data_IF_887801920788
#
_entry.id   IF_887801920788
#
_cell.length_a   1.000
_cell.length_b   1.000
_cell.length_c   1.000
_cell.angle_alpha   90.00
_cell.angle_beta   90.00
_cell.angle_gamma   90.00
#
_symmetry.space_group_name_H-M   'P 1'
#
loop_
_entity.id
_entity.type
_entity.pdbx_description
1 polymer ?
#
# COMPACT_ATOMS: atom_id res chain seq x y z
N UNK A 1 -15.62 12.99 -22.56
CA UNK A 1 -14.86 11.74 -22.74
C UNK A 1 -13.86 11.93 -22.13
N UNK A 2 -14.37 11.06 -21.01
CA UNK A 2 -13.16 10.44 -20.12
C UNK A 2 -12.51 9.10 -20.59
N UNK A 3 -11.26 8.86 -21.51
CA UNK A 3 -10.86 7.81 -21.76
C UNK A 3 -9.46 7.23 -21.07
N UNK A 4 -10.01 6.46 -20.39
CA UNK A 4 -9.05 4.98 -19.79
C UNK A 4 -7.29 6.01 -20.60
N UNK A 5 -6.76 6.94 -19.84
CA UNK A 5 -5.30 6.82 -19.80
C UNK A 5 -4.67 6.23 -18.88
N UNK A 6 -4.89 5.54 -18.06
CA UNK A 6 -4.29 5.12 -16.28
C UNK A 6 -4.08 3.64 -17.01
N UNK A 7 -3.61 3.41 -18.04
CA UNK A 7 -3.44 1.95 -17.69
C UNK A 7 -2.26 1.03 -17.35
N UNK A 8 -1.81 -0.02 -16.64
CA UNK A 8 -0.58 -0.26 -15.93
C UNK A 8 0.16 -0.40 -17.50
N UNK A 9 -0.07 -0.79 -18.57
CA UNK A 9 0.38 -0.74 -19.76
C UNK A 9 1.05 0.70 -19.69
N UNK A 10 0.49 1.62 -20.02
CA UNK A 10 0.74 3.01 -20.19
C UNK A 10 2.05 3.46 -19.58
N UNK A 11 1.65 2.72 -17.52
CA UNK A 11 2.40 3.15 -16.87
C UNK A 11 4.36 2.69 -16.80
N UNK A 12 3.75 1.69 -17.24
CA UNK A 12 5.31 0.78 -17.91
C UNK A 12 6.06 1.86 -18.80
N UNK A 13 5.26 2.47 -19.76
CA UNK A 13 5.66 3.10 -21.06
C UNK A 13 6.17 4.27 -20.40
N UNK A 14 5.60 5.10 -19.68
CA UNK A 14 6.10 6.46 -19.23
C UNK A 14 6.95 6.31 -18.05
N UNK A 15 6.85 5.40 -17.47
CA UNK A 15 8.50 4.88 -16.63
C UNK A 15 9.70 5.08 -17.13
N UNK A 16 9.56 3.36 -18.45
CA UNK A 16 11.27 3.87 -19.08
C UNK A 16 11.36 5.30 -20.52
N UNK A 17 10.21 6.03 -20.53
CA UNK A 17 10.31 6.98 -20.91
C UNK A 17 10.96 8.42 -20.27
N UNK A 18 10.25 8.25 -18.90
CA UNK A 18 11.04 8.97 -17.69
C UNK A 18 12.52 8.71 -17.53
N UNK A 19 13.18 7.78 -17.54
CA UNK A 19 14.74 7.34 -17.22
C UNK A 19 14.96 7.71 -18.79
N UNK A 20 14.56 7.83 -20.09
CA UNK A 20 15.06 7.91 -20.94
C UNK A 20 15.54 9.75 -21.01
N UNK A 21 14.37 10.16 -20.68
CA UNK A 21 14.54 11.63 -20.82
C UNK A 21 15.43 12.18 -19.86
N UNK A 22 15.68 11.30 -18.45
CA UNK A 22 16.80 11.73 -17.41
C UNK A 22 18.08 11.38 -18.52
N UNK A 23 18.43 10.49 -18.80
CA UNK A 23 19.34 9.91 -19.54
C UNK A 23 19.49 11.08 -20.99
N UNK A 24 18.69 11.34 -21.26
CA UNK A 24 18.92 12.23 -22.24
C UNK A 24 19.59 14.13 -21.49
N UNK A 25 18.63 14.42 -20.80
CA UNK A 25 19.18 15.34 -20.12
C UNK A 25 20.64 15.25 -19.36
N UNK A 26 21.46 14.34 -18.94
CA UNK A 26 22.64 13.89 -18.46
C UNK A 26 23.57 13.85 -19.56
N UNK A 27 22.87 13.60 -20.92
CA UNK A 27 23.81 13.76 -21.98
C UNK A 27 24.30 15.04 -22.67
N UNK A 28 23.10 16.51 -22.25
CA UNK A 28 23.54 17.56 -22.56
C UNK A 28 22.19 18.52 -22.84
N UNK A 29 20.97 17.51 -22.97
CA UNK A 29 19.65 18.49 -23.23
C UNK A 29 19.03 18.85 -21.74
N UNK A 30 19.94 20.63 -21.22
CA UNK A 30 19.55 20.54 -20.20
C UNK A 30 18.23 21.08 -19.73
N UNK A 31 17.65 21.33 -20.99
CA UNK A 31 16.21 22.39 -20.94
C UNK A 31 15.44 20.80 -20.42
N UNK A 32 15.60 19.87 -20.33
CA UNK A 32 14.92 18.98 -20.14
C UNK A 32 14.42 18.66 -18.58
N UNK A 33 13.78 18.83 -17.85
CA UNK A 33 13.76 19.03 -16.24
C UNK A 33 12.58 18.19 -16.01
N UNK A 34 11.84 18.00 -14.87
CA UNK A 34 11.03 17.39 -13.98
C UNK A 34 9.71 17.70 -14.21
N UNK A 35 9.44 18.84 -14.71
CA UNK A 35 7.88 19.46 -15.19
C UNK A 35 8.10 19.29 -16.44
N UNK A 36 8.98 19.51 -17.55
CA UNK A 36 8.81 19.44 -18.83
C UNK A 36 8.30 17.23 -18.81
N UNK A 37 8.81 16.96 -18.45
CA UNK A 37 8.68 15.30 -18.58
C UNK A 37 7.62 15.34 -17.40
N UNK A 38 6.58 15.68 -16.78
CA UNK A 38 5.86 15.58 -16.21
C UNK A 38 4.30 16.00 -17.05
N UNK A 39 4.76 17.06 -17.60
CA UNK A 39 3.90 17.64 -18.70
C UNK A 39 4.03 17.02 -19.90
N UNK A 40 4.66 16.42 -20.47
CA UNK A 40 4.99 15.46 -21.46
C UNK A 40 4.31 13.87 -21.53
N UNK A 41 4.71 13.43 -20.59
CA UNK A 41 3.92 12.23 -20.02
C UNK A 41 2.53 12.84 -19.43
N UNK A 42 2.23 13.67 -19.13
CA UNK A 42 0.94 13.22 -18.31
C UNK A 42 0.70 13.11 -16.65
N UNK A 43 1.67 12.68 -16.31
CA UNK A 43 2.15 12.86 -14.75
C UNK A 43 2.22 13.72 -14.01
N UNK A 44 2.10 13.35 -12.84
CA UNK A 44 2.68 14.47 -11.93
C UNK A 44 4.20 14.37 -11.80
N UNK A 45 4.23 15.37 -11.00
CA UNK A 45 5.73 15.93 -10.91
C UNK A 45 6.41 14.82 -9.74
N UNK A 46 5.63 14.54 -8.71
CA UNK A 46 6.03 13.76 -7.60
C UNK A 46 6.40 12.38 -8.31
N UNK A 47 5.16 11.23 -9.08
CA UNK A 47 5.59 10.88 -9.87
C UNK A 47 6.84 10.21 -11.09
N UNK A 48 7.38 11.50 -11.06
CA UNK A 48 8.42 11.56 -12.08
C UNK A 48 9.57 11.88 -11.04
N UNK A 49 9.51 12.35 -10.18
CA UNK A 49 10.85 12.43 -9.07
C UNK A 49 11.01 10.98 -8.53
N UNK A 50 9.76 9.94 -8.59
CA UNK A 50 9.89 8.40 -7.39
C UNK A 50 10.56 7.79 -9.12
N UNK A 51 10.36 7.85 -9.94
CA UNK A 51 10.31 7.09 -11.34
C UNK A 51 11.91 7.33 -12.41
N UNK A 52 12.32 8.83 -12.58
CA UNK A 52 12.81 8.85 -12.91
C UNK A 52 14.83 8.47 -13.17
N UNK A 53 14.76 8.40 -11.65
CA UNK A 53 16.28 7.91 -11.12
C UNK A 53 16.31 5.94 -10.84
N UNK A 54 15.43 5.41 -11.45
CA UNK A 54 15.35 4.25 -11.29
C UNK A 54 16.14 3.65 -12.36
N UNK A 55 16.08 2.51 -12.16
CA UNK A 55 17.34 1.35 -13.32
C UNK A 55 15.70 0.95 -14.38
N UNK A 56 16.32 0.97 -15.49
CA UNK A 56 15.33 0.31 -16.63
C UNK A 56 14.49 -1.08 -16.30
N UNK A 57 15.08 -2.15 -15.45
CA UNK A 57 14.78 -3.35 -14.67
C UNK A 57 13.63 -2.94 -13.97
N UNK A 58 14.17 -2.11 -12.92
CA UNK A 58 12.74 -1.56 -12.27
C UNK A 58 11.68 -0.72 -12.36
N UNK A 59 11.80 -0.37 -13.40
CA UNK A 59 10.39 -0.15 -14.28
C UNK A 59 9.54 -1.57 -14.39
N UNK A 60 10.13 -2.57 -14.41
CA UNK A 60 9.50 -3.79 -13.99
C UNK A 60 9.55 -4.53 -12.57
N UNK A 61 10.43 -4.13 -11.98
CA UNK A 61 10.33 -4.68 -10.91
C UNK A 61 9.01 -4.26 -9.49
N UNK A 62 8.46 -3.23 -10.11
CA UNK A 62 7.20 -2.06 -9.34
C UNK A 62 6.55 -2.95 -10.09
N UNK A 63 6.51 -3.76 -10.62
CA UNK A 63 5.11 -4.91 -11.12
C UNK A 63 5.08 -6.40 -9.91
N UNK A 64 5.99 -6.09 -9.31
CA UNK A 64 5.57 -6.89 -7.84
C UNK A 64 5.08 -6.84 -6.73
N UNK A 65 4.94 -5.73 -7.19
CA UNK A 65 3.75 -5.16 -6.05
C UNK A 65 2.65 -4.76 -6.46
N UNK A 66 1.72 -5.58 -7.12
CA UNK A 66 0.50 -5.70 -7.34
C UNK A 66 -0.24 -6.90 -7.43
N UNK A 67 0.44 -8.38 -6.38
CA UNK A 67 -0.28 -9.16 -6.34
C UNK A 67 0.47 -9.38 -4.95
N UNK A 68 -0.23 -9.43 -3.62
CA UNK A 68 0.79 -10.21 -2.83
C UNK A 68 1.71 -11.42 -3.05
N UNK A 69 3.02 -11.54 -2.95
CA UNK A 69 3.78 -12.49 -2.70
C UNK A 69 2.51 -13.42 -2.51
N UNK A 70 1.72 -14.52 -2.60
CA UNK A 70 1.04 -15.95 -2.43
C UNK A 70 1.55 -16.21 -1.39
N UNK A 71 1.19 -15.87 -0.21
CA UNK A 71 1.31 -16.42 1.41
C UNK A 71 1.00 -17.77 1.16
N UNK A 72 2.00 -18.57 1.23
CA UNK A 72 1.80 -19.72 1.51
C UNK A 72 0.47 -19.94 2.14
N UNK A 73 -0.49 -20.99 1.85
CA UNK A 73 -2.17 -21.73 2.35
C UNK A 73 -1.44 -21.24 4.06
N UNK A 74 -0.42 -21.91 4.32
CA UNK A 74 0.24 -21.78 6.19
C UNK A 74 1.10 -20.99 6.35
N UNK A 75 1.01 -19.58 5.42
CA UNK A 75 1.19 -18.06 6.23
C UNK A 75 0.07 -17.38 6.52
N UNK A 76 -0.82 -17.80 5.38
CA UNK A 76 -2.32 -16.98 5.49
C UNK A 76 -3.06 -17.62 6.85
N UNK A 77 -2.86 -18.96 7.58
CA UNK A 77 -3.58 -19.63 8.56
C UNK A 77 -2.72 -18.71 8.99
N UNK A 78 -1.27 -18.77 9.60
CA UNK A 78 -0.80 -17.98 10.76
C UNK A 78 -1.44 -16.47 10.63
N UNK A 79 -1.95 -15.60 9.92
CA UNK A 79 -2.26 -14.12 9.82
C UNK A 79 -3.64 -14.31 10.72
N UNK A 80 -4.25 -15.71 10.23
CA UNK A 80 -5.57 -15.28 10.30
C UNK A 80 -6.03 -15.75 12.14
N UNK A 81 -5.14 -16.91 12.48
CA UNK A 81 -4.94 -17.31 14.05
C UNK A 81 -4.36 -16.38 14.70
N UNK A 82 -3.54 -15.76 14.20
CA UNK A 82 -2.83 -14.28 15.30
C UNK A 82 -3.97 -12.95 15.12
N UNK A 83 -4.75 -13.29 13.91
CA UNK A 83 -5.63 -12.02 13.84
C UNK A 83 -6.68 -11.49 15.23
N UNK A 84 -6.92 -10.61 15.66
CA UNK A 84 -7.52 -10.89 16.69
C UNK A 84 -6.66 -10.97 18.45
N UNK A 85 -5.89 -11.22 18.14
CA UNK A 85 -5.12 -11.88 19.24
C UNK A 85 -4.46 -10.75 20.07
N UNK A 86 -4.28 -10.67 21.29
CA UNK A 86 -3.62 -9.65 22.39
C UNK A 86 -2.10 -9.89 21.64
N UNK A 87 -0.83 -8.88 21.68
CA UNK A 87 0.22 -8.95 21.37
C UNK A 87 0.84 -9.34 20.10
N UNK A 88 -0.44 -10.35 19.12
CA UNK A 88 -0.06 -10.28 17.78
C UNK A 88 -0.34 -9.16 16.85
N UNK A 89 0.23 -8.01 17.28
CA UNK A 89 0.64 -7.01 15.89
C UNK A 89 1.30 -7.44 14.46
N UNK A 90 1.05 -6.79 13.11
CA UNK A 90 1.82 -7.60 11.75
C UNK A 90 3.35 -7.79 12.08
N UNK A 91 3.53 -6.77 13.05
CA UNK A 91 5.25 -6.84 12.98
C UNK A 91 5.78 -8.13 13.99
N UNK A 92 4.91 -8.93 14.67
CA UNK A 92 5.29 -9.64 16.18
C UNK A 92 4.43 -11.18 14.86
N UNK A 93 3.78 -11.16 13.51
CA UNK A 93 2.77 -12.31 13.16
C UNK A 93 4.04 -11.84 11.86
N UNK A 94 4.92 -10.75 11.09
CA UNK A 94 6.16 -11.61 9.94
C UNK A 94 6.70 -11.59 11.24
N UNK A 95 7.39 -11.62 12.08
CA UNK A 95 8.78 -12.53 12.80
C UNK A 95 8.08 -13.63 13.00
N UNK A 96 7.10 -14.24 13.57
CA UNK A 96 6.56 -15.25 13.72
C UNK A 96 6.63 -16.56 12.73
N UNK A 97 6.21 -15.59 10.99
CA UNK A 97 6.70 -16.44 10.23
C UNK A 97 7.95 -16.74 9.84
N UNK A 98 8.92 -15.75 10.12
CA UNK A 98 10.11 -15.88 10.01
C UNK A 98 11.08 -17.02 10.48
N UNK A 99 10.62 -17.01 11.96
CA UNK A 99 10.81 -18.13 12.65
C UNK A 99 10.63 -19.80 12.47
N UNK A 100 9.11 -19.65 12.08
CA UNK A 100 8.64 -20.79 11.82
C UNK A 100 8.66 -21.71 10.40
N UNK A 101 9.29 -20.74 9.62
CA UNK A 101 9.41 -21.27 8.02
C UNK A 101 10.37 -20.36 7.52
N UNK A 102 11.34 -20.01 8.00
CA UNK A 102 12.68 -19.54 7.47
C UNK A 102 12.16 -18.76 6.35
N UNK A 103 10.97 -17.76 6.19
CA UNK A 103 10.74 -17.22 4.80
C UNK A 103 10.25 -15.83 5.38
N UNK A 104 11.77 -14.65 5.10
CA UNK A 104 11.10 -13.10 5.46
C UNK A 104 9.86 -12.69 4.72
N UNK A 105 8.72 -12.50 5.91
CA UNK A 105 7.74 -11.48 5.56
C UNK A 105 7.47 -10.43 5.87
N UNK A 106 7.36 -9.08 4.96
CA UNK A 106 7.76 -7.80 5.79
C UNK A 106 6.23 -7.46 5.98
N UNK A 107 6.15 -6.42 7.40
CA UNK A 107 5.19 -6.63 8.42
C UNK A 107 3.71 -5.67 7.12
N UNK A 108 4.06 -5.08 5.83
CA UNK A 108 3.39 -4.27 4.73
C UNK A 108 2.80 -5.48 4.19
N UNK A 109 3.26 -6.73 4.17
CA UNK A 109 2.70 -7.95 3.50
C UNK A 109 1.71 -8.07 4.17
N UNK A 110 1.91 -8.69 5.87
CA UNK A 110 1.04 -9.13 6.56
C UNK A 110 -0.58 -8.30 6.94
N UNK A 111 0.10 -6.74 6.64
CA UNK A 111 -1.24 -5.78 7.06
C UNK A 111 -1.91 -5.81 5.90
N UNK A 112 -1.16 -5.95 4.54
CA UNK A 112 -2.23 -6.12 3.25
C UNK A 112 -3.31 -7.20 3.31
N UNK A 113 -2.71 -8.56 3.40
CA UNK A 113 -3.43 -9.33 4.03
C UNK A 113 -4.95 -8.92 4.80
N UNK A 114 -4.16 -8.92 6.27
CA UNK A 114 -5.28 -8.66 6.93
C UNK A 114 -6.65 -7.59 6.08
N UNK A 115 -6.23 -6.58 5.59
CA UNK A 115 -6.62 -5.92 4.85
C UNK A 115 -7.83 -6.55 3.54
N UNK A 116 -7.17 -7.02 2.80
CA UNK A 116 -8.08 -8.19 1.81
C UNK A 116 -8.45 -9.00 2.51
N UNK A 117 -8.78 -9.32 3.61
CA UNK A 117 -9.56 -10.66 4.07
C UNK A 117 -10.33 -10.41 5.17
N UNK A 118 -10.75 -8.95 5.42
CA UNK A 118 -11.25 -8.31 6.36
C UNK A 118 -11.00 -8.05 7.73
N UNK A 119 -9.97 -8.87 8.04
CA UNK A 119 -9.32 -9.28 9.74
C UNK A 119 -8.22 -7.87 9.92
N UNK A 120 -8.52 -7.83 11.23
CA UNK A 120 -8.00 -6.64 11.82
C UNK A 120 -6.67 -7.11 13.01
N UNK A 121 -5.59 -6.39 13.53
CA UNK A 121 -4.74 -6.60 14.38
C UNK A 121 -5.94 -6.18 16.01
N UNK A 122 -5.82 -6.83 16.99
CA UNK A 122 -6.40 -6.52 17.85
C UNK A 122 -6.32 -4.98 18.68
N UNK A 123 -5.35 -4.42 18.31
CA UNK A 123 -5.34 -2.71 18.77
C UNK A 123 -6.81 -2.03 17.64
N UNK A 124 -6.58 -2.37 16.60
CA UNK A 124 -7.75 -1.62 15.63
C UNK A 124 -8.81 -2.20 15.82
N UNK A 125 -9.52 -3.35 16.16
CA UNK A 125 -10.35 -4.40 17.19
C UNK A 125 -11.18 -3.49 18.32
N UNK A 126 -10.01 -3.30 19.51
CA UNK A 126 -9.81 -2.73 20.74
C UNK A 126 -10.18 -1.31 20.74
N UNK A 127 -9.86 -0.19 19.46
CA UNK A 127 -10.32 1.18 19.62
C UNK A 127 -11.26 1.44 18.40
N UNK A 128 -11.70 0.26 17.67
CA UNK A 128 -13.23 0.29 17.29
C UNK A 128 -14.21 0.12 18.68
N UNK A 129 -13.89 -0.86 19.30
CA UNK A 129 -14.79 -1.04 20.20
C UNK A 129 -14.84 0.13 21.47
N UNK A 130 -13.56 0.45 21.85
CA UNK A 130 -13.61 1.52 22.58
C UNK A 130 -14.39 2.81 21.62
N UNK A 131 -14.25 3.22 20.50
CA UNK A 131 -15.06 4.19 20.04
C UNK A 131 -16.68 4.28 20.03
N UNK A 132 -17.03 2.86 19.80
CA UNK A 132 -18.12 2.02 20.04
C UNK A 132 -18.82 2.60 21.03
N UNK A 133 -18.36 1.84 22.43
CA UNK A 133 -18.55 2.00 23.76
C UNK A 133 -18.86 3.45 23.74
N UNK A 134 -17.95 4.16 23.79
CA UNK A 134 -18.04 6.18 23.72
C UNK A 134 -19.17 6.43 23.03
N UNK A 135 -19.28 5.83 21.93
CA UNK A 135 -21.02 6.15 21.29
C UNK A 135 -21.95 5.72 21.61
N UNK A 136 -22.36 4.39 22.34
CA UNK A 136 -23.06 4.24 23.69
C UNK A 136 -23.20 4.81 24.83
N UNK A 137 -21.82 5.85 25.49
CA UNK A 137 -22.29 6.40 26.25
C UNK A 137 -22.56 8.16 26.26
N UNK A 138 -23.29 7.76 24.72
CA UNK A 138 -23.52 9.52 24.25
C UNK A 138 -25.08 9.49 23.76
N UNK A 139 -26.07 8.69 24.70
CA UNK A 139 -27.72 8.92 23.67
C UNK A 139 -27.49 10.35 24.64
N UNK A 140 -27.99 11.03 24.71
CA UNK A 140 -29.02 12.15 26.26
C UNK A 140 -30.30 10.85 25.95
N UNK A 141 -30.53 10.68 27.30
CA UNK A 141 -31.70 10.25 27.70
C UNK A 141 -33.00 11.07 26.97
N UNK A 142 -33.91 10.16 27.18
CA UNK A 142 -35.83 10.42 26.83
C UNK A 142 -35.82 11.80 27.09
N UNK A 143 -35.94 13.24 26.90
CA UNK A 143 -36.73 14.14 27.17
C UNK A 143 -38.04 13.87 26.55
N UNK A 144 -39.24 14.24 27.43
CA UNK A 144 -40.64 14.07 26.99
C UNK A 144 -41.21 12.69 26.60
N UNK A 145 -41.68 12.34 28.05
CA UNK A 145 -43.05 11.41 28.16
C UNK A 145 -43.45 12.27 29.71
N UNK A 146 -43.81 13.52 30.06
CA UNK A 146 -44.91 13.59 30.73
C UNK A 146 -45.01 15.34 30.94
N UNK A 147 -46.23 15.70 30.33
CA UNK A 147 -47.05 16.60 30.14
C UNK A 147 -48.02 16.57 29.16
#
# INVERSE_FOLDING_TARGET
MAGTYDSEKQRVIDRIMSIAFCQVRDAGATFINRNWIAQKLHRSIGWVCDNWNKNHQDCFTEFWQGRPLQMSQENRNIVAESSHKQQKGNGKVAQEILIRWNKSVSFMTSSRHRASEGLKPFHNTYLQAKRGEKAKQFTPTHWEENK
#
